data_IF_258265193096
#
_entry.id   IF_258265193096
#
_cell.length_a   1.000
_cell.length_b   1.000
_cell.length_c   1.000
_cell.angle_alpha   90.00
_cell.angle_beta   90.00
_cell.angle_gamma   90.00
#
_symmetry.space_group_name_H-M   'P 1'
#
loop_
_entity.id
_entity.type
_entity.pdbx_description
1 polymer ?
#
# COMPACT_ATOMS: atom_id res chain seq x y z
N UNK A 1 8.87 -14.73 4.89
CA UNK A 1 7.50 -14.38 5.56
C UNK A 1 6.65 -13.48 4.84
N UNK A 2 7.67 -12.47 4.25
CA UNK A 2 7.15 -10.97 3.96
C UNK A 2 5.70 -10.39 3.63
N UNK A 3 5.29 -11.67 2.88
CA UNK A 3 3.66 -11.95 2.07
C UNK A 3 2.44 -12.05 3.12
N UNK A 4 2.95 -12.42 4.52
CA UNK A 4 1.76 -12.64 5.02
C UNK A 4 0.88 -11.10 5.86
N UNK A 5 1.27 -9.86 5.92
CA UNK A 5 1.25 -9.05 6.71
C UNK A 5 1.54 -7.77 6.58
N UNK A 6 0.56 -7.12 5.44
CA UNK A 6 0.97 -5.98 4.76
C UNK A 6 0.07 -4.82 5.35
N UNK A 7 0.46 -3.50 5.05
CA UNK A 7 1.54 -3.12 4.48
C UNK A 7 2.50 -3.00 5.72
N UNK A 8 3.50 -3.43 5.44
CA UNK A 8 4.71 -3.40 6.75
C UNK A 8 5.31 -1.88 6.54
N UNK A 9 5.41 -1.39 7.28
CA UNK A 9 5.86 0.25 7.46
C UNK A 9 6.51 0.08 8.71
N UNK A 10 7.73 -0.64 8.87
CA UNK A 10 9.03 -0.06 9.93
C UNK A 10 9.12 1.68 10.22
N UNK A 11 9.34 1.79 11.48
CA UNK A 11 10.36 3.22 11.33
C UNK A 11 11.22 3.22 12.05
N UNK A 12 11.82 2.27 12.71
CA UNK A 12 13.31 1.78 12.47
C UNK A 12 14.16 0.74 11.68
N UNK A 13 15.50 0.92 11.99
CA UNK A 13 16.03 0.29 10.93
C UNK A 13 16.11 0.16 9.98
N UNK A 14 15.66 1.20 9.55
CA UNK A 14 14.82 1.57 7.34
C UNK A 14 16.24 2.58 7.28
N UNK A 15 16.78 2.58 6.17
CA UNK A 15 17.69 3.65 5.18
C UNK A 15 17.03 5.11 4.94
N UNK A 16 15.54 5.07 5.53
CA UNK A 16 15.07 6.54 5.14
C UNK A 16 14.12 6.81 5.98
N UNK A 17 13.69 8.37 6.02
CA UNK A 17 13.17 9.03 6.91
C UNK A 17 11.37 8.44 6.73
N UNK A 18 11.15 7.83 7.83
CA UNK A 18 9.51 7.02 7.90
C UNK A 18 8.08 8.23 6.91
N UNK A 19 8.74 9.29 7.54
CA UNK A 19 7.52 10.12 7.30
C UNK A 19 7.60 10.69 6.46
N UNK A 20 8.46 10.90 5.19
CA UNK A 20 9.21 11.26 3.63
C UNK A 20 8.57 10.02 2.69
N UNK A 21 8.42 8.82 3.26
CA UNK A 21 8.10 7.58 2.54
C UNK A 21 6.63 7.10 2.71
N UNK A 22 6.27 6.85 4.17
CA UNK A 22 4.75 6.38 4.27
C UNK A 22 4.01 7.41 4.61
N UNK A 23 3.86 8.54 4.64
CA UNK A 23 2.91 9.83 4.71
C UNK A 23 3.28 10.74 3.68
N UNK A 24 2.11 11.70 3.41
CA UNK A 24 1.84 12.46 2.55
C UNK A 24 1.26 13.78 2.79
N UNK A 25 1.41 14.67 2.79
CA UNK A 25 0.80 16.14 2.96
C UNK A 25 -0.55 16.47 2.73
N UNK A 26 -1.88 15.85 3.32
CA UNK A 26 -2.67 16.12 3.04
C UNK A 26 -3.56 17.70 3.27
N UNK A 27 -4.90 18.16 3.19
CA UNK A 27 -5.28 19.67 4.17
C UNK A 27 -5.00 19.89 5.06
N UNK A 28 -5.01 20.96 5.21
CA UNK A 28 -4.52 21.68 6.45
C UNK A 28 -3.26 21.13 7.49
N UNK A 29 -2.27 20.46 6.44
CA UNK A 29 -1.14 20.27 7.02
C UNK A 29 -1.48 18.56 7.93
N UNK A 30 -2.65 18.16 7.26
CA UNK A 30 -2.40 16.79 8.74
C UNK A 30 -2.11 15.69 7.29
N UNK A 31 -0.99 14.54 7.91
CA UNK A 31 -0.59 13.72 7.39
C UNK A 31 -1.45 12.79 6.89
N UNK A 32 -1.35 11.98 6.04
CA UNK A 32 -2.54 10.88 5.54
C UNK A 32 -1.31 9.56 5.40
N UNK A 33 -1.39 8.91 5.89
CA UNK A 33 -0.55 7.17 5.65
C UNK A 33 -0.98 7.21 4.03
N UNK A 34 0.22 6.37 3.91
CA UNK A 34 -0.05 5.68 2.23
C UNK A 34 -0.11 4.48 2.86
N UNK A 35 -1.15 3.56 2.89
CA UNK A 35 -1.05 2.44 3.68
C UNK A 35 -0.94 1.59 2.61
N UNK A 36 -0.84 2.15 1.01
CA UNK A 36 -0.22 1.60 -0.04
C UNK A 36 1.17 0.95 -0.34
N UNK A 37 1.64 1.58 0.59
CA UNK A 37 3.81 1.44 0.44
C UNK A 37 4.32 0.52 1.76
N UNK A 38 4.66 -0.68 0.74
CA UNK A 38 5.57 -1.30 1.87
C UNK A 38 6.96 -1.98 1.73
N UNK A 39 7.61 -2.11 2.95
CA UNK A 39 9.01 -1.96 2.64
C UNK A 39 9.32 -3.69 3.32
N UNK A 40 10.47 -4.18 2.60
CA UNK A 40 10.46 -5.65 2.49
C UNK A 40 12.10 -5.26 3.31
N UNK A 41 12.34 -6.00 4.48
CA UNK A 41 13.60 -5.63 5.05
C UNK A 41 14.93 -6.46 4.57
N UNK A 42 14.66 -7.55 4.33
CA UNK A 42 15.46 -8.95 3.59
C UNK A 42 16.24 -8.04 2.13
N UNK A 43 15.11 -7.56 1.56
CA UNK A 43 15.80 -6.91 0.05
C UNK A 43 15.72 -5.74 0.29
N UNK A 44 15.77 -5.09 1.09
CA UNK A 44 15.81 -3.49 1.39
C UNK A 44 15.23 -2.72 0.31
N UNK A 45 14.03 -3.17 -0.03
CA UNK A 45 13.00 -2.34 -1.29
C UNK A 45 11.76 -2.37 -0.47
N UNK A 46 10.84 -1.03 -1.97
CA UNK A 46 9.94 -0.63 -1.18
C UNK A 46 8.79 -1.22 -2.14
N UNK A 47 7.48 -1.11 -1.97
CA UNK A 47 6.75 -1.79 -2.67
C UNK A 47 5.27 -1.59 -2.49
N UNK A 48 4.83 -1.27 -3.78
CA UNK A 48 2.94 -0.99 -3.60
C UNK A 48 2.20 -2.51 -3.54
N UNK A 49 1.31 -2.59 -1.92
CA UNK A 49 0.95 -3.96 -1.77
C UNK A 49 0.02 -3.96 -2.61
N UNK A 50 -1.00 -2.90 -2.75
CA UNK A 50 -2.38 -2.76 -3.47
C UNK A 50 -1.93 -3.36 -5.25
N UNK A 51 -0.93 -2.50 -5.59
CA UNK A 51 -0.82 -2.93 -7.04
C UNK A 51 -0.18 -4.44 -7.84
N UNK A 52 0.43 -5.10 -6.16
CA UNK A 52 1.02 -6.30 -6.41
C UNK A 52 -0.15 -7.33 -5.62
N UNK A 53 -1.28 -7.02 -5.26
CA UNK A 53 -2.26 -7.92 -5.30
C UNK A 53 -3.35 -8.02 -6.42
N UNK A 54 -3.71 -6.74 -6.88
CA UNK A 54 -4.42 -6.11 -8.07
C UNK A 54 -4.17 -5.60 -9.26
N UNK A 55 -3.45 -5.86 -9.83
CA UNK A 55 -2.42 -5.00 -11.45
C UNK A 55 -3.09 -6.41 -11.90
N UNK A 56 -4.02 -5.37 -13.10
CA UNK A 56 -4.50 -6.26 -13.64
C UNK A 56 -3.43 -7.14 -15.07
N UNK A 57 -2.66 -5.83 -15.32
CA UNK A 57 -1.90 -6.09 -16.55
C UNK A 57 -0.48 -6.40 -15.49
N UNK A 58 0.34 -7.52 -15.95
CA UNK A 58 2.12 -7.16 -15.18
C UNK A 58 3.11 -6.45 -16.41
N UNK A 59 2.47 -5.74 -17.26
CA UNK A 59 3.18 -5.49 -18.17
C UNK A 59 3.16 -3.68 -17.82
N UNK A 60 2.48 -2.88 -17.00
CA UNK A 60 2.35 -1.88 -16.30
C UNK A 60 3.34 -1.48 -15.16
N UNK A 61 4.47 -2.51 -14.87
CA UNK A 61 5.93 -3.11 -14.22
C UNK A 61 6.12 -1.27 -13.85
N UNK A 62 5.51 -0.83 -13.21
CA UNK A 62 6.28 0.48 -12.16
C UNK A 62 7.71 -0.09 -11.47
N UNK A 63 8.38 0.40 -11.01
CA UNK A 63 9.55 0.38 -10.00
C UNK A 63 8.68 0.03 -9.02
N UNK A 64 7.59 0.13 -8.43
CA UNK A 64 6.83 -0.04 -7.37
C UNK A 64 6.12 -1.37 -7.03
N UNK A 65 5.97 -1.98 -8.23
CA UNK A 65 5.59 -4.04 -8.39
C UNK A 65 6.98 -4.71 -8.35
N UNK A 66 8.01 -4.11 -9.20
CA UNK A 66 9.23 -4.79 -9.03
C UNK A 66 10.08 -4.70 -8.24
N UNK A 67 10.35 -3.79 -7.36
CA UNK A 67 10.51 -2.87 -6.10
C UNK A 67 11.53 -1.88 -5.96
N UNK A 68 11.20 -1.09 -5.41
CA UNK A 68 11.99 0.31 -5.68
C UNK A 68 13.27 -0.07 -4.61
N UNK A 69 14.36 0.10 -5.16
CA UNK A 69 15.58 -0.15 -4.23
C UNK A 69 16.36 1.65 -4.05
N UNK A 70 15.95 2.60 -5.11
CA UNK A 70 17.11 3.74 -5.91
C UNK A 70 16.05 4.47 -4.96
N UNK A 71 16.66 5.20 -3.27
CA UNK A 71 16.40 5.84 -2.87
C UNK A 71 17.29 7.52 -3.12
N UNK A 72 17.46 8.20 -3.69
CA UNK A 72 17.47 9.71 -4.28
C UNK A 72 16.38 9.93 -4.70
N UNK A 73 15.69 8.93 -5.24
CA UNK A 73 14.31 9.60 -5.95
C UNK A 73 13.22 9.14 -5.52
N UNK A 74 13.69 8.26 -4.67
CA UNK A 74 12.23 7.39 -4.05
C UNK A 74 10.45 8.06 -3.93
N UNK A 75 10.87 9.28 -3.12
CA UNK A 75 9.77 10.10 -2.92
C UNK A 75 9.18 10.71 -4.43
N UNK A 76 10.00 11.08 -5.03
CA UNK A 76 9.62 11.25 -6.40
C UNK A 76 8.85 10.22 -7.23
N UNK A 77 9.24 8.90 -7.20
CA UNK A 77 8.81 7.64 -7.73
C UNK A 77 7.61 6.98 -6.77
N UNK A 78 7.12 7.64 -5.83
CA UNK A 78 5.81 7.33 -5.01
C UNK A 78 5.15 8.34 -5.65
N UNK A 79 5.61 9.61 -5.67
CA UNK A 79 4.30 10.10 -6.45
C UNK A 79 4.21 10.05 -7.74
N UNK A 80 4.88 9.36 -8.23
CA UNK A 80 4.73 9.17 -10.05
C UNK A 80 3.71 8.28 -10.01
N UNK A 81 4.29 6.99 -8.86
CA UNK A 81 3.40 5.75 -9.03
C UNK A 81 1.76 6.16 -8.53
N UNK A 82 1.63 6.63 -7.33
CA UNK A 82 0.35 6.82 -6.86
C UNK A 82 -0.56 7.97 -8.15
N UNK A 83 0.26 8.16 -8.89
CA UNK A 83 -0.85 9.02 -9.67
C UNK A 83 -1.14 7.98 -11.09
N UNK A 84 -0.40 7.12 -11.17
CA UNK A 84 -0.25 6.26 -12.37
C UNK A 84 -2.06 5.73 -12.49
N UNK A 85 -2.12 5.21 -13.58
CA UNK A 85 -3.26 4.65 -13.98
C UNK A 85 -3.76 3.13 -12.90
N UNK A 86 -2.73 2.36 -13.52
CA UNK A 86 -2.26 1.20 -12.23
C UNK A 86 -2.70 1.43 -10.74
N UNK A 87 -2.57 2.29 -10.56
CA UNK A 87 -2.37 2.66 -8.98
C UNK A 87 -4.12 2.56 -8.43
N UNK A 88 -4.61 3.58 -9.70
CA UNK A 88 -5.93 4.01 -9.08
C UNK A 88 -6.64 2.68 -9.51
N UNK A 89 -6.78 1.85 -10.45
CA UNK A 89 -7.10 0.65 -10.83
C UNK A 89 -7.23 0.31 -9.04
N UNK A 90 -5.96 -0.41 -8.64
CA UNK A 90 -5.40 -1.00 -7.61
C UNK A 90 -6.01 -1.00 -6.35
N UNK A 91 -5.90 0.45 -6.33
CA UNK A 91 -6.79 0.99 -5.16
C UNK A 91 -8.30 1.21 -5.07
N UNK A 92 -8.84 0.96 -6.12
CA UNK A 92 -10.43 0.96 -6.54
C UNK A 92 -11.13 -0.03 -6.13
N UNK A 93 -10.14 -1.29 -6.47
CA UNK A 93 -10.06 -2.60 -6.39
C UNK A 93 -10.05 -2.99 -4.94
N UNK A 94 -8.81 -2.73 -3.96
CA UNK A 94 -8.55 -2.76 -2.79
C UNK A 94 -9.68 -2.25 -2.22
N UNK A 95 -10.23 -1.09 -2.46
CA UNK A 95 -11.69 -0.65 -1.63
C UNK A 95 -12.64 -1.05 -1.82
N UNK A 96 -13.14 -1.60 -2.91
CA UNK A 96 -14.11 -2.37 -3.33
C UNK A 96 -14.44 -3.60 -2.22
N UNK A 97 -13.35 -4.51 -2.21
CA UNK A 97 -12.62 -5.57 -1.67
C UNK A 97 -12.93 -5.53 -0.18
N UNK A 98 -12.44 -4.75 0.93
CA UNK A 98 -12.02 -4.66 1.86
C UNK A 98 -13.66 -4.17 2.49
N UNK A 99 -13.96 -2.87 1.23
CA UNK A 99 -16.03 -2.74 1.94
C UNK A 99 -16.33 -3.82 1.81
N UNK A 100 -16.66 -4.82 0.81
CA UNK A 100 -17.02 -6.62 0.97
C UNK A 100 -16.91 -7.36 2.12
N UNK A 101 -15.57 -7.37 2.68
CA UNK A 101 -15.52 -7.72 3.42
C UNK A 101 -15.51 -7.38 4.72
N UNK A 102 -15.80 -6.20 4.66
CA UNK A 102 -16.35 -5.83 6.06
C UNK A 102 -17.55 -6.16 6.21
N UNK A 103 -18.41 -5.67 5.25
CA UNK A 103 -19.94 -5.33 5.18
C UNK A 103 -19.99 -7.55 5.59
N UNK A 104 -19.71 -8.61 4.47
CA UNK A 104 -19.88 -9.86 5.25
C UNK A 104 -19.38 -10.26 6.68
N UNK A 105 -18.58 -9.42 7.25
CA UNK A 105 -18.13 -9.73 8.17
C UNK A 105 -19.23 -9.14 9.94
N UNK A 106 -19.94 -7.60 9.28
CA UNK A 106 -20.79 -7.30 10.17
C UNK A 106 -22.30 -7.97 9.99
N UNK A 107 -22.50 -8.43 8.96
CA UNK A 107 -23.51 -9.58 8.81
C UNK A 107 -23.26 -10.89 9.46
N UNK A 108 -21.84 -11.46 9.37
CA UNK A 108 -22.15 -12.50 10.39
C UNK A 108 -22.21 -12.83 11.68
N UNK A 109 -21.55 -11.25 12.63
CA UNK A 109 -21.44 -10.87 13.50
C UNK A 109 -23.04 -11.38 14.37
N UNK A 110 -24.13 -10.74 13.38
CA UNK A 110 -25.31 -9.83 13.80
C UNK A 110 -26.16 -11.97 13.64
N UNK A 111 -25.55 -12.23 13.06
CA UNK A 111 -26.41 -14.12 12.54
C UNK A 111 -26.39 -14.68 13.89
N UNK A 112 -24.79 -14.24 14.24
CA UNK A 112 -23.68 -15.21 15.38
C UNK A 112 -24.93 -14.52 16.84
N UNK A 113 -24.90 -13.15 16.97
CA UNK A 113 -25.24 -12.58 18.26
C UNK A 113 -27.02 -12.93 18.25
N UNK A 114 -27.44 -13.27 17.49
CA UNK A 114 -29.00 -14.04 17.25
C UNK A 114 -29.03 -15.19 18.04
N UNK A 115 -28.23 -16.34 18.29
CA UNK A 115 -28.10 -17.63 18.67
C UNK A 115 -27.65 -17.24 20.17
#
# INVERSE_FOLDING_TARGET
MFWKFHPNQPVINIPFTSIGIYYRQGIQGMQINMKWVTYNDDKKTLYCSFCLMYALEKRQNTQMIQGCSERRHVTLRLLEHEKSHCHKLSTEVNFMDSSERFIRHSLLKEQLSLK
#
